data_IF_270936358718
#
_entry.id   IF_270936358718
#
_cell.length_a   1.000
_cell.length_b   1.000
_cell.length_c   1.000
_cell.angle_alpha   90.00
_cell.angle_beta   90.00
_cell.angle_gamma   90.00
#
_symmetry.space_group_name_H-M   'P 1'
#
loop_
_entity.id
_entity.type
_entity.pdbx_description
1 polymer ?
#
# COMPACT_ATOMS: atom_id res chain seq x y z
N UNK A 1 -0.53 -12.12 -11.06
CA UNK A 1 -0.02 -12.47 -9.75
C UNK A 1 -1.47 -12.39 -8.47
N UNK A 2 -2.18 -11.80 -8.39
CA UNK A 2 -3.42 -12.77 -7.73
C UNK A 2 -4.10 -13.37 -8.55
N UNK A 3 -5.02 -14.92 -8.23
CA UNK A 3 -5.70 -15.67 -9.30
C UNK A 3 -7.25 -15.26 -8.88
N UNK A 4 -7.79 -15.20 -9.92
CA UNK A 4 -9.51 -14.89 -9.75
C UNK A 4 -9.98 -15.48 -8.94
N UNK A 5 -9.59 -16.77 -8.53
CA UNK A 5 -10.27 -17.70 -7.38
C UNK A 5 -9.86 -17.45 -5.70
N UNK A 6 -8.98 -15.96 -5.58
CA UNK A 6 -8.91 -15.45 -4.53
C UNK A 6 -9.70 -15.56 -3.47
N UNK A 7 -10.39 -16.10 -2.59
CA UNK A 7 -11.20 -16.12 -1.70
C UNK A 7 -10.47 -15.26 -0.19
N UNK A 8 -9.11 -14.76 -0.32
CA UNK A 8 -8.70 -14.09 0.62
C UNK A 8 -9.53 -12.60 1.18
N UNK A 9 -9.01 -12.66 2.38
CA UNK A 9 -9.88 -11.72 3.28
C UNK A 9 -9.59 -10.59 2.75
N UNK A 10 -10.79 -9.41 2.74
CA UNK A 10 -11.16 -8.68 2.06
C UNK A 10 -10.23 -7.19 2.40
N UNK A 11 -9.22 -7.47 3.55
CA UNK A 11 -7.95 -6.48 4.18
C UNK A 11 -6.66 -7.19 3.54
N UNK A 12 -6.67 -7.93 3.00
CA UNK A 12 -4.83 -8.36 2.56
C UNK A 12 -4.25 -7.38 2.03
N UNK A 13 -4.64 -6.91 1.28
CA UNK A 13 -4.05 -5.40 0.59
C UNK A 13 -3.59 -4.66 1.67
N UNK A 14 -4.36 -4.01 2.48
CA UNK A 14 -3.99 -3.47 3.99
C UNK A 14 -2.71 -4.16 4.72
N UNK A 15 -2.79 -5.46 5.01
CA UNK A 15 -1.73 -6.22 5.55
C UNK A 15 -0.33 -6.05 4.52
N UNK A 16 -0.50 -6.25 2.95
CA UNK A 16 1.08 -6.00 2.25
C UNK A 16 1.09 -4.94 2.16
N UNK A 17 0.25 -3.73 2.54
CA UNK A 17 0.87 -2.31 2.07
C UNK A 17 1.22 -1.55 3.67
N UNK A 18 0.83 -2.56 5.11
CA UNK A 18 1.68 -2.32 6.33
C UNK A 18 3.11 -2.80 5.89
N UNK A 19 3.24 -3.90 5.55
CA UNK A 19 4.10 -4.77 5.85
C UNK A 19 5.56 -4.13 4.94
N UNK A 20 4.60 -3.27 3.46
CA UNK A 20 5.62 -2.52 2.94
C UNK A 20 6.31 -1.64 3.11
N UNK A 21 5.52 -0.98 3.91
CA UNK A 21 5.80 0.52 4.48
C UNK A 21 6.91 0.22 5.57
N UNK A 22 6.77 -0.48 6.57
CA UNK A 22 7.73 -1.08 7.64
C UNK A 22 9.06 -1.43 6.32
N UNK A 23 8.91 -2.21 5.45
CA UNK A 23 10.15 -2.57 4.59
C UNK A 23 11.31 -1.33 4.01
N UNK A 24 9.85 -0.62 3.73
CA UNK A 24 10.81 0.59 3.31
C UNK A 24 10.98 1.91 4.28
N UNK A 25 10.78 1.57 5.40
CA UNK A 25 10.74 2.95 6.29
C UNK A 25 10.04 3.94 6.26
N UNK A 26 8.77 3.36 5.66
CA UNK A 26 8.26 4.97 5.37
C UNK A 26 6.65 4.91 6.32
N UNK A 27 7.30 5.20 7.65
CA UNK A 27 6.70 5.64 8.94
C UNK A 27 5.34 6.23 8.97
N UNK A 28 6.27 7.91 7.57
CA UNK A 28 5.30 8.78 7.34
C UNK A 28 4.47 9.23 6.54
N UNK A 29 3.98 7.87 5.86
CA UNK A 29 3.37 7.95 4.31
C UNK A 29 3.67 8.93 3.48
N UNK A 30 5.03 9.10 3.29
CA UNK A 30 5.52 9.97 2.70
C UNK A 30 5.32 9.39 1.24
N UNK A 31 5.72 7.86 0.80
CA UNK A 31 5.65 7.19 -0.07
C UNK A 31 4.73 6.54 -0.68
N UNK A 32 3.96 5.89 0.16
CA UNK A 32 2.48 5.24 0.14
C UNK A 32 1.54 5.92 1.00
N UNK A 33 0.38 6.81 -0.01
CA UNK A 33 -0.46 7.62 1.06
C UNK A 33 -1.56 6.89 1.03
N UNK A 34 -2.50 6.45 1.84
CA UNK A 34 -3.69 6.00 1.64
C UNK A 34 -4.73 7.13 1.40
N UNK A 35 -5.44 7.04 0.32
CA UNK A 35 -6.48 7.76 -0.54
C UNK A 35 -7.95 7.10 0.28
N UNK A 36 -8.64 7.72 0.90
CA UNK A 36 -10.02 7.13 1.73
C UNK A 36 -11.06 6.73 0.38
N UNK A 37 -11.44 5.55 0.39
CA UNK A 37 -12.55 5.85 -0.55
C UNK A 37 -11.84 5.14 -2.08
N UNK A 38 -10.62 5.51 -1.82
CA UNK A 38 -9.88 5.09 -3.39
C UNK A 38 -9.11 3.93 -3.25
N UNK A 39 -8.14 3.96 -2.79
CA UNK A 39 -7.15 3.30 -2.39
C UNK A 39 -5.58 3.82 -1.94
N UNK A 40 -4.70 3.46 -2.56
CA UNK A 40 -3.45 3.90 -2.23
C UNK A 40 -2.25 4.36 -3.22
N UNK A 41 -1.65 5.19 -3.28
CA UNK A 41 -0.95 6.57 -3.77
C UNK A 41 0.46 6.23 -3.90
N UNK A 42 1.35 5.68 -4.41
CA UNK A 42 2.35 5.42 -4.49
C UNK A 42 3.47 6.87 -5.20
N UNK A 43 3.84 7.66 -4.53
CA UNK A 43 4.39 8.88 -5.10
C UNK A 43 6.13 8.28 -4.45
N UNK A 44 6.89 8.54 -5.67
CA UNK A 44 8.63 8.74 -5.44
C UNK A 44 8.58 10.43 -5.33
N UNK A 45 9.43 10.63 -4.24
CA UNK A 45 9.45 12.26 -3.98
C UNK A 45 10.41 12.44 -5.25
N UNK A 46 9.96 12.92 -6.14
CA UNK A 46 10.52 13.90 -7.28
C UNK A 46 10.80 15.39 -6.45
N UNK A 47 11.77 15.58 -5.65
CA UNK A 47 12.41 16.54 -5.56
C UNK A 47 12.45 17.73 -6.94
N UNK A 48 11.55 18.81 -6.66
CA UNK A 48 11.55 19.80 -7.86
C UNK A 48 11.20 21.30 -6.58
#
# INVERSE_FOLDING_TARGET
VWDQSFSGATNIVDVYVRHLRNKIGDDDQKVIRTVRGVGYLITAEEET
#
